data_IF_532677692730
#
_entry.id   IF_532677692730
#
_cell.length_a   1.000
_cell.length_b   1.000
_cell.length_c   1.000
_cell.angle_alpha   90.00
_cell.angle_beta   90.00
_cell.angle_gamma   90.00
#
_symmetry.space_group_name_H-M   'P 1'
#
loop_
_entity.id
_entity.type
_entity.pdbx_description
1 polymer ?
#
# COMPACT_ATOMS: atom_id res chain seq x y z
N UNK A 1 -30.25 7.38 7.69
CA UNK A 1 -31.62 6.73 6.69
C UNK A 1 -32.07 7.60 6.81
N UNK A 2 -32.97 8.07 5.37
CA UNK A 2 -33.84 9.05 5.21
C UNK A 2 -35.47 8.75 6.10
N UNK A 3 -35.70 7.22 6.54
CA UNK A 3 -36.40 6.87 7.49
C UNK A 3 -35.94 6.03 8.63
N UNK A 4 -36.52 6.09 9.80
CA UNK A 4 -36.21 5.76 11.05
C UNK A 4 -36.20 3.94 11.05
N UNK A 5 -34.89 3.36 11.31
CA UNK A 5 -34.54 2.34 11.53
C UNK A 5 -35.48 1.36 11.91
N UNK A 6 -36.40 -0.03 11.43
CA UNK A 6 -36.98 -0.79 12.53
C UNK A 6 -36.56 -2.18 12.54
N UNK A 7 -34.96 -2.37 12.43
CA UNK A 7 -34.60 -4.03 12.21
C UNK A 7 -34.80 -4.21 13.93
N UNK A 8 -35.30 -5.62 13.91
CA UNK A 8 -35.14 -5.92 14.58
C UNK A 8 -33.70 -7.03 15.07
N UNK A 9 -32.25 -6.26 15.86
CA UNK A 9 -31.64 -7.31 16.15
C UNK A 9 -31.45 -8.44 17.26
N UNK A 10 -31.56 -9.47 17.09
CA UNK A 10 -31.64 -10.58 17.91
C UNK A 10 -30.70 -10.80 18.73
N UNK A 11 -30.43 -11.35 19.81
CA UNK A 11 -29.34 -11.92 20.62
C UNK A 11 -28.65 -13.27 19.86
N UNK A 12 -27.35 -13.37 19.88
CA UNK A 12 -26.29 -14.85 19.29
C UNK A 12 -27.09 -15.70 19.85
N UNK A 13 -27.20 -17.00 19.57
CA UNK A 13 -27.77 -18.33 20.07
C UNK A 13 -25.90 -18.85 19.69
N UNK A 14 -25.68 -19.11 20.76
CA UNK A 14 -24.60 -19.80 21.11
C UNK A 14 -24.37 -21.81 21.46
N UNK A 15 -23.62 -22.27 20.56
CA UNK A 15 -24.20 -23.72 20.69
C UNK A 15 -22.08 -24.26 20.91
N UNK A 16 -22.88 -25.61 21.48
CA UNK A 16 -21.89 -26.36 21.24
C UNK A 16 -20.59 -26.59 20.53
N UNK A 17 -21.35 -27.59 19.11
CA UNK A 17 -20.83 -28.02 18.18
C UNK A 17 -21.20 -27.05 17.22
N UNK A 18 -19.91 -26.97 16.29
CA UNK A 18 -20.77 -26.50 14.85
C UNK A 18 -22.03 -27.76 13.95
N UNK A 19 -22.33 -28.72 14.23
CA UNK A 19 -23.41 -29.84 14.47
C UNK A 19 -24.66 -29.09 14.69
N UNK A 20 -24.58 -28.71 15.75
CA UNK A 20 -25.76 -28.10 16.59
C UNK A 20 -26.24 -26.32 16.16
N UNK A 21 -25.32 -25.92 15.79
CA UNK A 21 -25.36 -24.53 15.24
C UNK A 21 -25.87 -24.80 13.83
N UNK A 22 -25.59 -25.73 13.23
CA UNK A 22 -26.31 -25.77 11.67
C UNK A 22 -27.46 -26.60 11.73
N UNK A 23 -27.61 -27.32 12.71
CA UNK A 23 -29.00 -27.87 12.89
C UNK A 23 -30.32 -26.96 12.87
N UNK A 24 -30.07 -26.31 14.25
CA UNK A 24 -30.33 -24.54 14.82
C UNK A 24 -30.46 -23.48 13.43
N UNK A 25 -29.45 -23.28 12.49
CA UNK A 25 -29.79 -22.28 11.52
C UNK A 25 -30.58 -23.25 10.62
N UNK A 26 -30.69 -24.49 10.63
CA UNK A 26 -31.90 -25.01 9.07
C UNK A 26 -33.41 -25.04 10.06
N UNK A 27 -33.51 -25.39 11.33
CA UNK A 27 -34.55 -25.11 11.63
C UNK A 27 -35.07 -23.87 11.58
N UNK A 28 -34.36 -22.82 12.28
CA UNK A 28 -35.07 -21.50 11.59
C UNK A 28 -35.38 -20.84 10.17
N UNK A 29 -34.29 -21.28 9.69
CA UNK A 29 -34.49 -21.14 8.21
C UNK A 29 -35.84 -21.85 7.75
N UNK A 30 -36.20 -22.62 7.77
CA UNK A 30 -37.05 -23.86 7.47
C UNK A 30 -38.73 -23.27 7.96
N UNK A 31 -38.61 -22.82 9.53
CA UNK A 31 -39.66 -22.04 10.34
C UNK A 31 -40.15 -20.50 9.21
N UNK A 32 -38.78 -19.64 9.15
CA UNK A 32 -39.08 -18.68 8.07
C UNK A 32 -39.55 -18.97 6.58
N UNK A 33 -39.12 -19.82 6.05
CA UNK A 33 -39.94 -20.15 5.25
C UNK A 33 -41.36 -20.86 5.00
N UNK A 34 -41.32 -21.55 5.52
CA UNK A 34 -43.38 -22.08 6.15
C UNK A 34 -43.99 -21.04 6.45
N UNK A 35 -43.20 -19.84 7.00
CA UNK A 35 -44.00 -18.61 7.38
C UNK A 35 -44.37 -17.70 5.80
N UNK A 36 -43.51 -17.65 4.87
CA UNK A 36 -43.63 -17.12 3.67
C UNK A 36 -42.17 -15.77 4.04
N UNK A 37 -41.50 -15.83 5.32
CA UNK A 37 -40.25 -15.06 5.12
C UNK A 37 -39.48 -14.87 4.51
N UNK A 38 -38.48 -14.09 3.29
CA UNK A 38 -37.48 -14.38 3.01
C UNK A 38 -36.28 -14.50 3.97
N UNK A 39 -34.99 -15.30 3.66
CA UNK A 39 -34.32 -15.72 3.93
C UNK A 39 -32.55 -15.43 3.60
N UNK A 40 -32.13 -14.54 4.24
CA UNK A 40 -30.60 -14.72 3.73
C UNK A 40 -29.85 -14.88 4.73
N UNK A 41 -29.03 -16.02 4.33
CA UNK A 41 -27.70 -16.90 5.42
C UNK A 41 -26.20 -16.50 4.97
N UNK A 42 -25.70 -15.80 5.22
CA UNK A 42 -24.23 -15.49 5.77
C UNK A 42 -23.47 -16.47 6.30
N UNK A 43 -22.29 -16.77 5.32
CA UNK A 43 -21.62 -17.74 5.64
C UNK A 43 -19.82 -17.30 5.53
N UNK A 44 -19.00 -17.44 6.35
CA UNK A 44 -17.92 -16.98 6.57
C UNK A 44 -16.82 -17.53 5.58
N UNK A 45 -17.30 -19.10 5.12
CA UNK A 45 -16.31 -19.72 4.25
C UNK A 45 -17.61 -20.25 2.88
N UNK A 46 -16.57 -20.86 1.80
CA UNK A 46 -17.19 -21.29 0.60
C UNK A 46 -17.51 -22.80 1.19
N UNK A 47 -17.00 -23.25 2.34
CA UNK A 47 -17.02 -24.93 2.24
C UNK A 47 -18.47 -24.67 3.41
N UNK A 48 -18.35 -23.71 4.37
CA UNK A 48 -19.87 -23.79 5.14
C UNK A 48 -20.84 -23.09 4.44
N UNK A 49 -20.91 -22.64 3.31
CA UNK A 49 -22.29 -22.41 2.55
C UNK A 49 -22.44 -24.11 1.85
N UNK A 50 -21.23 -24.25 1.34
CA UNK A 50 -21.71 -25.85 0.62
C UNK A 50 -22.31 -26.60 1.59
N UNK A 51 -22.03 -27.02 3.02
CA UNK A 51 -22.42 -28.02 3.46
C UNK A 51 -23.76 -26.99 4.35
N UNK A 52 -24.13 -25.99 4.58
CA UNK A 52 -25.34 -25.83 4.64
C UNK A 52 -26.28 -26.14 3.52
N UNK A 53 -25.88 -25.53 2.25
CA UNK A 53 -26.76 -26.18 1.01
C UNK A 53 -27.08 -27.79 1.02
N UNK A 54 -26.08 -28.38 1.26
CA UNK A 54 -26.28 -29.80 1.62
C UNK A 54 -27.26 -30.35 2.48
N UNK A 55 -27.76 -29.54 3.36
CA UNK A 55 -28.48 -29.65 4.57
C UNK A 55 -30.00 -28.92 4.10
N UNK A 56 -30.14 -27.70 3.62
CA UNK A 56 -31.06 -27.08 2.95
C UNK A 56 -31.77 -28.23 2.02
N UNK A 57 -31.36 -28.72 1.18
CA UNK A 57 -31.62 -29.90 0.21
C UNK A 57 -31.97 -31.14 0.65
N UNK A 58 -31.19 -31.79 2.18
CA UNK A 58 -31.87 -32.62 2.67
C UNK A 58 -33.39 -32.68 3.18
N UNK A 59 -33.35 -31.23 3.90
CA UNK A 59 -35.03 -30.44 4.75
C UNK A 59 -35.43 -30.11 2.85
N UNK A 60 -35.71 -30.41 1.72
CA UNK A 60 -36.32 -30.24 0.65
C UNK A 60 -36.55 -28.77 0.52
N UNK A 61 -35.80 -27.85 1.05
CA UNK A 61 -35.88 -26.38 1.12
C UNK A 61 -35.07 -26.27 -0.10
N UNK A 62 -36.02 -24.88 -1.35
CA UNK A 62 -35.67 -24.66 -2.37
C UNK A 62 -34.59 -23.17 -2.08
N UNK A 63 -33.65 -23.13 -2.20
CA UNK A 63 -32.24 -22.39 -1.91
C UNK A 63 -31.37 -21.96 -3.36
N UNK A 64 -30.80 -20.79 -3.35
CA UNK A 64 -30.19 -20.29 -3.99
C UNK A 64 -28.56 -20.03 -3.53
N UNK A 65 -27.20 -20.42 -3.87
CA UNK A 65 -26.19 -19.94 -3.06
C UNK A 65 -25.22 -19.49 -4.10
N UNK A 66 -24.81 -18.20 -3.08
CA UNK A 66 -23.72 -16.94 -3.92
C UNK A 66 -22.09 -17.43 -3.11
N UNK A 67 -21.38 -17.53 -4.31
CA UNK A 67 -19.62 -17.90 -4.11
C UNK A 67 -18.81 -16.95 -4.69
N UNK A 68 -19.35 -15.74 -4.80
CA UNK A 68 -18.36 -14.63 -5.61
C UNK A 68 -17.56 -15.10 -7.24
N UNK A 69 -18.27 -15.62 -7.76
CA UNK A 69 -17.50 -16.32 -9.10
C UNK A 69 -18.31 -15.54 -10.24
N UNK A 70 -19.04 -15.19 -10.03
CA UNK A 70 -20.11 -15.03 -11.25
C UNK A 70 -20.72 -13.08 -10.70
N UNK A 71 -20.33 -12.18 -10.85
CA UNK A 71 -21.41 -11.04 -10.04
C UNK A 71 -22.18 -11.03 -10.56
N UNK A 72 -22.33 -10.56 -12.10
CA UNK A 72 -23.67 -10.49 -12.82
C UNK A 72 -24.64 -11.59 -12.30
N UNK A 73 -24.31 -12.64 -12.62
CA UNK A 73 -25.98 -13.37 -12.41
C UNK A 73 -25.81 -13.39 -10.87
N UNK A 74 -24.80 -13.66 -9.62
CA UNK A 74 -25.45 -13.04 -8.38
C UNK A 74 -26.31 -12.07 -8.27
N UNK A 75 -26.17 -10.89 -9.08
CA UNK A 75 -26.84 -9.60 -8.52
C UNK A 75 -28.60 -9.77 -8.90
N UNK A 76 -28.28 -10.60 -9.72
CA UNK A 76 -29.85 -11.42 -9.90
C UNK A 76 -30.54 -12.33 -9.13
N UNK A 77 -29.56 -12.89 -8.83
CA UNK A 77 -30.04 -13.54 -7.51
C UNK A 77 -30.52 -12.98 -6.53
N UNK A 78 -29.69 -11.68 -6.01
CA UNK A 78 -29.80 -11.35 -4.43
C UNK A 78 -30.84 -10.36 -5.36
N UNK A 79 -31.15 -9.72 -6.13
CA UNK A 79 -32.15 -8.85 -6.61
C UNK A 79 -33.83 -9.59 -5.68
N UNK A 80 -33.75 -10.90 -6.39
CA UNK A 80 -34.85 -11.54 -6.16
C UNK A 80 -34.50 -12.24 -4.90
N UNK A 81 -33.64 -12.05 -4.14
CA UNK A 81 -33.28 -12.60 -2.45
C UNK A 81 -35.09 -11.67 -1.33
N UNK A 82 -35.04 -11.12 -1.83
CA UNK A 82 -36.34 -10.29 -1.13
C UNK A 82 -37.62 -10.67 -1.56
N UNK A 83 -37.82 -11.61 -2.04
CA UNK A 83 -39.15 -12.69 -2.65
C UNK A 83 -39.62 -13.75 -1.44
N UNK A 84 -41.39 -13.42 -1.34
CA UNK A 84 -41.85 -14.63 -0.23
C UNK A 84 -41.21 -15.26 -0.41
N UNK A 85 -40.81 -16.19 0.50
CA UNK A 85 -40.44 -18.10 0.62
C UNK A 85 -39.10 -17.71 0.63
N UNK A 86 -38.33 -16.82 -0.49
CA UNK A 86 -36.68 -17.25 -0.75
C UNK A 86 -35.97 -17.26 0.18
N UNK A 87 -34.92 -18.07 -0.23
CA UNK A 87 -33.68 -18.50 0.89
C UNK A 87 -32.63 -18.66 0.02
N UNK A 88 -31.53 -17.21 0.42
CA UNK A 88 -30.17 -17.26 0.07
C UNK A 88 -29.28 -17.36 0.68
N UNK A 89 -28.46 -18.33 0.52
CA UNK A 89 -27.15 -18.46 0.66
C UNK A 89 -25.75 -18.03 0.52
N UNK A 90 -25.36 -16.96 1.32
CA UNK A 90 -24.35 -15.84 0.46
C UNK A 90 -23.03 -16.56 1.24
N UNK A 91 -21.55 -16.90 0.63
CA UNK A 91 -20.64 -16.25 1.50
C UNK A 91 -20.17 -14.41 1.39
N UNK A 92 -19.44 -14.31 2.56
CA UNK A 92 -19.18 -13.41 3.41
C UNK A 92 -18.85 -12.18 1.93
N UNK A 93 -18.31 -12.41 1.27
CA UNK A 93 -18.38 -11.28 -0.01
C UNK A 93 -19.57 -11.28 -1.44
N UNK A 94 -20.28 -12.29 -1.60
CA UNK A 94 -20.74 -12.68 -2.77
C UNK A 94 -22.59 -11.38 -2.50
N UNK A 95 -22.73 -11.21 -3.56
CA UNK A 95 -23.78 -9.92 -3.83
C UNK A 95 -23.39 -8.43 -2.92
N UNK A 96 -22.45 -7.78 -2.60
CA UNK A 96 -22.12 -6.40 -2.30
C UNK A 96 -22.28 -5.54 -3.47
N UNK A 97 -22.94 -4.33 -3.19
CA UNK A 97 -23.29 -3.53 -4.00
C UNK A 97 -24.93 -3.65 -4.86
N UNK A 98 -25.21 -4.82 -4.50
CA UNK A 98 -26.81 -4.73 -4.99
C UNK A 98 -27.39 -4.73 -4.04
N UNK A 99 -28.66 -3.71 -4.02
CA UNK A 99 -29.46 -3.71 -2.97
C UNK A 99 -31.04 -5.24 -3.03
N UNK A 100 -31.42 -5.21 -1.87
CA UNK A 100 -32.46 -6.59 -1.62
C UNK A 100 -33.86 -5.72 -1.62
N UNK A 101 -34.60 -5.61 -2.33
CA UNK A 101 -36.18 -5.01 -2.46
C UNK A 101 -36.79 -6.15 -1.40
N UNK A 102 -37.65 -5.56 -0.72
CA UNK A 102 -38.91 -6.75 -0.70
C UNK A 102 -40.19 -6.86 -1.52
N UNK A 103 -40.65 -8.01 -1.89
CA UNK A 103 -41.68 -8.39 -2.53
C UNK A 103 -42.86 -7.57 -2.16
N UNK A 104 -44.03 -7.47 -2.99
CA UNK A 104 -45.75 -7.53 -2.14
C UNK A 104 -45.57 -8.54 -1.21
N UNK A 105 -46.39 -8.81 0.09
CA UNK A 105 -46.84 -8.84 1.36
C UNK A 105 -45.50 -9.39 2.33
N UNK A 106 -44.11 -9.78 1.90
CA UNK A 106 -43.10 -9.51 2.99
C UNK A 106 -43.31 -8.54 3.65
N UNK A 107 -43.33 -7.56 3.69
CA UNK A 107 -43.54 -6.58 4.87
C UNK A 107 -44.20 -7.19 6.01
N UNK A 108 -45.61 -7.84 5.35
CA UNK A 108 -46.47 -8.46 6.47
C UNK A 108 -45.92 -9.68 7.36
N UNK A 109 -45.44 -10.39 6.56
CA UNK A 109 -44.67 -12.08 7.16
C UNK A 109 -42.85 -11.31 7.43
N UNK A 110 -42.76 -10.05 8.08
CA UNK A 110 -41.96 -9.60 8.94
C UNK A 110 -40.79 -9.32 8.77
N UNK A 111 -40.62 -8.79 7.05
CA UNK A 111 -39.69 -8.52 6.04
C UNK A 111 -38.22 -9.60 6.01
N UNK A 112 -37.25 -9.05 5.28
CA UNK A 112 -35.95 -10.00 5.36
C UNK A 112 -35.74 -10.30 6.48
N UNK A 113 -35.32 -11.69 7.21
CA UNK A 113 -34.56 -12.19 7.82
C UNK A 113 -33.12 -12.67 7.37
N UNK A 114 -32.48 -12.05 8.41
CA UNK A 114 -30.79 -12.00 7.72
C UNK A 114 -30.40 -13.34 8.98
N UNK A 115 -29.75 -14.32 8.43
CA UNK A 115 -28.94 -15.28 9.08
C UNK A 115 -27.56 -15.21 9.34
N UNK A 116 -26.56 -15.50 10.13
CA UNK A 116 -25.43 -15.39 10.56
C UNK A 116 -25.10 -16.60 10.84
N UNK A 117 -24.34 -17.61 10.02
CA UNK A 117 -23.90 -18.52 10.90
C UNK A 117 -22.55 -18.60 11.86
N UNK A 118 -22.12 -17.41 11.66
CA UNK A 118 -20.97 -17.36 12.40
C UNK A 118 -20.38 -15.62 13.17
N UNK A 119 -19.68 -15.37 13.64
CA UNK A 119 -18.92 -14.08 13.66
C UNK A 119 -18.18 -13.83 13.00
N UNK A 120 -17.75 -13.01 12.12
CA UNK A 120 -16.64 -12.03 11.73
C UNK A 120 -15.57 -12.04 12.78
N UNK A 121 -14.32 -11.83 12.18
CA UNK A 121 -12.93 -10.95 12.86
C UNK A 121 -13.41 -9.97 13.38
N UNK A 122 -14.37 -9.12 11.87
CA UNK A 122 -14.48 -7.62 12.42
C UNK A 122 -15.97 -7.64 12.46
N UNK A 123 -16.13 -6.84 13.39
CA UNK A 123 -17.59 -6.16 13.75
C UNK A 123 -18.48 -5.63 12.56
N UNK A 124 -17.50 -4.78 11.65
CA UNK A 124 -17.76 -4.18 10.47
C UNK A 124 -18.54 -5.22 9.47
N UNK A 125 -18.08 -6.41 9.37
CA UNK A 125 -18.38 -7.47 8.31
C UNK A 125 -19.62 -7.58 8.81
N UNK A 126 -19.95 -8.06 10.46
CA UNK A 126 -21.43 -8.43 10.80
C UNK A 126 -22.21 -7.54 10.81
N UNK A 127 -22.10 -6.20 10.68
CA UNK A 127 -22.95 -4.68 10.69
C UNK A 127 -23.24 -4.65 8.88
N UNK A 128 -22.80 -5.10 8.09
CA UNK A 128 -22.69 -5.10 6.64
C UNK A 128 -23.87 -5.99 6.18
N UNK A 129 -23.03 -7.90 6.91
CA UNK A 129 -24.61 -8.53 6.57
C UNK A 129 -26.03 -8.37 7.15
N UNK A 130 -25.89 -7.50 8.83
CA UNK A 130 -27.17 -7.00 9.31
C UNK A 130 -27.93 -5.91 8.14
N UNK A 131 -27.21 -4.90 7.57
CA UNK A 131 -27.51 -4.08 6.78
C UNK A 131 -27.88 -4.66 5.57
N UNK A 132 -28.15 -5.74 5.35
CA UNK A 132 -28.86 -6.14 4.00
C UNK A 132 -30.28 -6.08 4.21
N UNK A 133 -30.98 -6.30 5.75
CA UNK A 133 -32.32 -6.20 5.80
C UNK A 133 -32.48 -4.67 6.29
N UNK A 134 -34.14 -4.68 6.36
CA UNK A 134 -34.76 -3.12 6.93
C UNK A 134 -33.73 -2.24 6.19
N UNK A 135 -33.91 -1.97 5.05
CA UNK A 135 -33.60 -0.74 4.14
C UNK A 135 -34.83 0.05 3.84
N UNK A 136 -34.16 1.68 3.91
CA UNK A 136 -35.25 2.37 3.88
C UNK A 136 -36.49 2.61 4.97
N UNK A 137 -35.70 1.99 6.03
CA UNK A 137 -37.45 1.79 7.05
C UNK A 137 -38.31 0.74 7.06
N UNK A 138 -37.79 -0.57 5.98
CA UNK A 138 -38.63 -1.59 5.60
C UNK A 138 -38.49 -2.25 7.14
N UNK A 139 -39.36 -3.46 7.16
CA UNK A 139 -39.31 -4.29 8.66
C UNK A 139 -38.19 -5.29 8.30
N UNK A 140 -37.61 -5.89 9.53
CA UNK A 140 -36.52 -7.27 9.18
C UNK A 140 -36.17 -7.32 10.60
N UNK A 141 -35.31 -8.62 10.38
CA UNK A 141 -34.50 -9.08 11.52
C UNK A 141 -33.64 -10.19 10.97
N UNK A 142 -32.92 -9.44 12.31
CA UNK A 142 -31.32 -10.25 12.12
C UNK A 142 -30.85 -10.77 13.61
N UNK A 143 -30.02 -12.54 13.38
CA UNK A 143 -29.76 -12.97 14.28
C UNK A 143 -28.54 -13.85 14.04
N UNK A 144 -27.41 -13.92 14.29
CA UNK A 144 -26.55 -14.88 14.40
C UNK A 144 -26.21 -16.45 15.47
N UNK A 145 -25.82 -17.36 14.45
CA UNK A 145 -26.05 -18.50 15.53
C UNK A 145 -23.97 -18.84 15.39
N UNK A 146 -23.55 -19.14 16.39
CA UNK A 146 -22.11 -18.96 16.68
C UNK A 146 -22.22 -20.62 17.82
N UNK A 147 -20.75 -20.96 17.55
CA UNK A 147 -20.61 -22.20 18.16
C UNK A 147 -18.71 -21.70 18.41
N UNK A 148 -18.89 -22.86 20.04
CA UNK A 148 -17.42 -22.69 20.59
C UNK A 148 -16.26 -23.42 19.69
N UNK A 149 -16.72 -23.97 18.44
CA UNK A 149 -15.67 -24.82 18.10
C UNK A 149 -15.62 -23.74 16.30
N UNK A 150 -16.15 -22.52 16.30
CA UNK A 150 -15.95 -21.41 15.28
C UNK A 150 -14.57 -20.66 15.89
N UNK A 151 -13.94 -20.31 14.44
CA UNK A 151 -12.10 -19.91 14.58
C UNK A 151 -12.41 -18.56 15.23
N UNK A 152 -13.88 -18.15 15.61
CA UNK A 152 -13.58 -16.36 16.36
C UNK A 152 -13.13 -17.11 17.79
N UNK A 153 -14.23 -18.40 18.02
CA UNK A 153 -14.32 -18.57 19.48
C UNK A 153 -13.21 -19.24 20.40
N UNK A 154 -12.10 -20.36 19.17
CA UNK A 154 -11.51 -21.37 18.88
C UNK A 154 -9.98 -20.28 19.30
N UNK A 155 -9.63 -19.28 18.77
CA UNK A 155 -8.38 -18.50 18.50
C UNK A 155 -8.34 -17.70 19.77
N UNK A 156 -9.12 -17.27 20.22
CA UNK A 156 -9.39 -15.84 21.59
C UNK A 156 -9.17 -16.51 23.55
N UNK A 157 -9.00 -18.00 23.55
CA UNK A 157 -8.57 -18.33 24.64
C UNK A 157 -9.81 -18.32 25.50
N UNK A 158 -10.74 -18.08 25.14
CA UNK A 158 -12.46 -18.06 25.54
C UNK A 158 -12.83 -19.42 25.73
N UNK A 159 -12.12 -19.91 24.59
CA UNK A 159 -12.67 -21.69 24.33
C UNK A 159 -12.29 -22.61 25.87
N UNK A 160 -11.56 -22.60 26.63
CA UNK A 160 -11.07 -23.45 27.38
C UNK A 160 -11.68 -22.29 28.71
N UNK A 161 -12.31 -21.24 29.09
CA UNK A 161 -12.85 -21.13 30.49
C UNK A 161 -14.06 -21.28 30.09
N UNK A 162 -14.71 -21.47 28.55
CA UNK A 162 -16.22 -20.94 28.13
C UNK A 162 -16.59 -23.02 28.17
N UNK A 163 -15.91 -23.59 27.70
CA UNK A 163 -16.00 -25.26 28.07
C UNK A 163 -15.81 -25.34 29.52
N UNK A 164 -15.14 -24.60 30.45
CA UNK A 164 -15.75 -25.07 31.80
C UNK A 164 -17.05 -23.94 32.23
N UNK A 165 -16.96 -23.47 31.63
CA UNK A 165 -18.45 -22.60 32.30
C UNK A 165 -19.97 -23.90 31.37
N UNK A 166 -19.76 -24.30 30.08
CA UNK A 166 -20.92 -25.30 30.11
C UNK A 166 -20.57 -26.58 30.60
N UNK A 167 -19.44 -27.08 31.23
CA UNK A 167 -19.74 -28.14 31.62
C UNK A 167 -20.18 -27.90 33.46
N UNK A 168 -19.78 -26.67 34.02
CA UNK A 168 -20.94 -26.10 34.82
C UNK A 168 -22.37 -25.83 34.98
N UNK A 169 -22.19 -25.35 33.64
CA UNK A 169 -24.17 -24.93 33.41
C UNK A 169 -24.78 -26.35 32.87
N UNK A 170 -24.04 -27.52 32.63
CA UNK A 170 -25.16 -29.06 32.69
C UNK A 170 -26.05 -28.70 31.33
N UNK A 171 -25.15 -28.17 30.09
CA UNK A 171 -25.91 -27.71 29.14
C UNK A 171 -26.24 -29.11 28.26
N UNK A 172 -27.48 -29.66 28.17
CA UNK A 172 -27.98 -30.50 27.29
C UNK A 172 -27.67 -30.89 25.80
N UNK A 173 -27.58 -31.44 25.01
CA UNK A 173 -27.01 -31.91 23.24
C UNK A 173 -28.20 -30.87 23.00
N UNK A 174 -27.74 -30.05 22.00
CA UNK A 174 -29.08 -29.30 21.32
C UNK A 174 -29.78 -28.31 22.02
N UNK A 175 -29.48 -27.76 23.22
CA UNK A 175 -30.01 -26.47 23.47
C UNK A 175 -29.10 -24.95 23.45
N UNK A 176 -29.61 -23.94 23.17
CA UNK A 176 -28.83 -22.69 22.60
C UNK A 176 -28.78 -22.13 24.08
N UNK A 177 -27.49 -21.24 24.24
CA UNK A 177 -27.52 -19.96 25.19
C UNK A 177 -27.61 -18.98 24.81
N UNK A 178 -28.79 -18.56 25.38
CA UNK A 178 -28.70 -17.16 25.08
C UNK A 178 -28.77 -15.71 26.07
N UNK A 179 -27.76 -15.33 26.25
CA UNK A 179 -27.67 -14.10 27.12
C UNK A 179 -27.06 -12.96 26.84
N UNK A 180 -27.35 -12.27 27.10
CA UNK A 180 -26.30 -10.47 26.95
C UNK A 180 -25.45 -10.47 27.37
N UNK A 181 -24.71 -11.21 28.61
CA UNK A 181 -23.21 -11.46 28.89
C UNK A 181 -22.65 -12.33 27.74
N UNK A 182 -22.79 -12.91 27.00
CA UNK A 182 -22.30 -14.03 25.71
C UNK A 182 -21.89 -13.23 24.53
N UNK A 183 -23.26 -11.84 24.44
CA UNK A 183 -22.89 -11.31 23.33
C UNK A 183 -21.82 -10.35 23.72
N UNK A 184 -21.74 -9.84 25.06
CA UNK A 184 -20.59 -8.69 25.16
C UNK A 184 -19.36 -9.79 25.38
N UNK A 185 -19.00 -10.87 25.65
CA UNK A 185 -17.99 -11.75 25.59
C UNK A 185 -17.73 -11.84 23.85
N UNK A 186 -18.66 -12.12 23.29
CA UNK A 186 -17.91 -11.98 21.79
C UNK A 186 -17.67 -11.09 21.57
N UNK A 187 -18.52 -9.88 21.59
CA UNK A 187 -17.96 -8.39 21.25
C UNK A 187 -16.53 -8.19 21.28
N UNK A 188 -16.26 -8.37 23.00
CA UNK A 188 -14.77 -8.44 23.45
C UNK A 188 -13.52 -9.45 22.48
N UNK A 189 -14.26 -10.42 22.31
CA UNK A 189 -13.02 -11.60 21.45
C UNK A 189 -12.83 -10.25 20.17
N UNK A 190 -13.96 -9.90 19.36
CA UNK A 190 -13.86 -9.04 17.92
C UNK A 190 -12.98 -8.31 18.52
N UNK A 191 -13.34 -7.49 19.81
CA UNK A 191 -12.63 -5.62 19.21
C UNK A 191 -10.99 -6.15 19.69
N UNK A 192 -10.52 -7.68 20.45
CA UNK A 192 -9.08 -7.83 20.54
C UNK A 192 -8.60 -8.18 19.00
N UNK A 193 -9.15 -9.18 18.08
CA UNK A 193 -9.01 -9.77 16.75
C UNK A 193 -8.56 -8.33 16.09
N UNK A 194 -9.47 -7.24 16.53
CA UNK A 194 -10.03 -6.10 15.29
C UNK A 194 -8.56 -5.24 16.04
N UNK A 195 -8.12 -5.48 16.87
CA UNK A 195 -6.83 -4.53 17.64
C UNK A 195 -5.69 -5.44 16.74
N UNK A 196 -5.50 -6.34 17.03
CA UNK A 196 -3.99 -7.42 16.95
C UNK A 196 -4.21 -6.86 15.42
N UNK A 197 -5.01 -7.27 14.01
CA UNK A 197 -4.94 -7.24 12.99
C UNK A 197 -4.57 -5.30 12.65
N UNK A 198 -5.45 -4.34 13.32
CA UNK A 198 -4.80 -3.32 13.36
C UNK A 198 -3.34 -2.96 13.39
N UNK A 199 -2.84 -3.75 14.74
CA UNK A 199 -1.28 -3.61 15.11
C UNK A 199 -0.22 -4.16 13.81
N UNK A 200 -0.83 -5.02 13.50
CA UNK A 200 -0.28 -5.92 12.01
C UNK A 200 -0.20 -4.79 11.05
N UNK A 201 -1.58 -4.53 11.00
CA UNK A 201 -1.66 -3.42 9.33
C UNK A 201 -0.57 -2.02 9.70
N UNK A 202 -0.50 -1.69 10.91
CA UNK A 202 0.38 -0.20 11.73
C UNK A 202 1.54 -0.74 11.05
N UNK A 203 1.98 -2.49 11.93
CA UNK A 203 3.75 -2.80 11.55
C UNK A 203 4.34 -2.89 9.93
N UNK A 204 3.32 -3.33 8.89
CA UNK A 204 3.35 -3.32 7.92
C UNK A 204 3.64 -2.13 6.88
N UNK A 205 2.58 -0.83 7.70
CA UNK A 205 2.79 0.39 6.98
C UNK A 205 4.09 1.64 7.22
N UNK A 206 4.64 1.02 8.88
CA UNK A 206 5.78 1.35 9.37
C UNK A 206 6.59 1.19 8.50
N UNK A 207 7.08 -0.18 7.80
CA UNK A 207 8.21 -0.41 6.97
C UNK A 207 7.70 0.32 5.65
N UNK A 208 6.95 -0.07 4.94
CA UNK A 208 6.19 0.78 3.84
C UNK A 208 6.33 1.68 3.40
N UNK A 209 6.43 2.81 4.72
CA UNK A 209 6.42 4.31 4.64
C UNK A 209 7.97 4.53 4.41
N UNK A 210 8.71 3.52 5.29
CA UNK A 210 10.51 3.63 4.85
C UNK A 210 10.68 4.23 3.71
N UNK A 211 10.26 3.10 2.57
CA UNK A 211 10.08 2.51 0.76
C UNK A 211 9.53 3.85 0.44
N UNK A 212 8.52 4.11 0.67
CA UNK A 212 7.41 5.23 0.17
C UNK A 212 8.47 6.70 0.11
N UNK A 213 9.03 7.24 1.15
CA UNK A 213 9.68 8.21 1.56
C UNK A 213 10.84 8.13 0.62
N UNK A 214 11.33 7.09 0.22
CA UNK A 214 12.57 6.65 -0.60
C UNK A 214 12.20 6.52 -2.40
N UNK A 215 11.08 6.38 -2.62
CA UNK A 215 10.41 6.55 -3.30
C UNK A 215 10.19 7.83 -4.06
N UNK A 216 9.60 8.37 -2.88
CA UNK A 216 9.49 10.17 -3.39
C UNK A 216 10.77 10.77 -4.11
N UNK A 217 11.64 10.53 -3.40
CA UNK A 217 12.86 11.16 -3.52
C UNK A 217 13.56 10.73 -4.84
N UNK A 218 13.34 9.76 -5.05
CA UNK A 218 13.83 8.64 -6.79
C UNK A 218 12.83 8.99 -7.64
N UNK A 219 11.94 9.61 -7.20
CA UNK A 219 10.70 9.38 -8.73
C UNK A 219 10.69 10.79 -8.63
N UNK A 220 11.41 11.88 -7.28
CA UNK A 220 11.20 12.97 -8.14
C UNK A 220 12.72 13.62 -8.51
N UNK A 221 13.52 12.66 -8.42
CA UNK A 221 14.68 13.27 -9.11
C UNK A 221 14.76 12.61 -10.69
N UNK A 222 14.16 10.86 -11.05
CA UNK A 222 13.71 10.47 -12.18
C UNK A 222 12.89 11.35 -13.26
N UNK A 223 12.22 11.93 -12.59
CA UNK A 223 11.07 12.85 -13.14
C UNK A 223 11.40 14.40 -13.72
N UNK A 224 12.47 14.99 -12.44
CA UNK A 224 13.32 15.95 -12.97
C UNK A 224 14.18 15.58 -14.41
N UNK A 225 15.02 14.41 -14.18
CA UNK A 225 15.44 14.18 -15.36
C UNK A 225 14.86 14.30 -16.57
N UNK A 226 13.91 13.73 -16.32
CA UNK A 226 12.52 13.00 -17.27
C UNK A 226 11.80 14.79 -18.10
N UNK A 227 11.53 15.78 -17.43
CA UNK A 227 11.10 16.84 -17.54
C UNK A 227 12.11 18.14 -18.05
N UNK A 228 13.63 17.98 -17.57
CA UNK A 228 13.93 18.99 -17.61
C UNK A 228 14.42 19.62 -18.97
N UNK A 229 14.38 20.55 -19.67
CA UNK A 229 14.18 21.21 -20.74
C UNK A 229 15.82 20.83 -21.41
N UNK A 230 16.59 21.10 -20.36
CA UNK A 230 18.44 20.66 -20.64
C UNK A 230 18.94 19.87 -19.76
N UNK A 231 19.38 18.64 -20.11
CA UNK A 231 19.51 17.77 -19.25
C UNK A 231 21.00 17.44 -18.91
N UNK A 232 21.76 18.63 -19.93
CA UNK A 232 23.59 19.15 -19.35
C UNK A 232 23.38 19.41 -18.28
N UNK A 233 22.67 20.60 -18.05
CA UNK A 233 22.92 21.62 -16.87
C UNK A 233 22.97 20.40 -15.32
N UNK A 234 21.92 19.17 -15.42
CA UNK A 234 21.90 18.23 -14.45
C UNK A 234 23.24 17.30 -14.16
N UNK A 235 23.78 17.13 -15.02
CA UNK A 235 25.08 16.31 -15.80
C UNK A 235 26.37 17.15 -15.50
N UNK A 236 26.13 18.62 -15.38
CA UNK A 236 26.99 19.35 -14.78
C UNK A 236 27.33 19.64 -13.75
N UNK A 237 26.12 20.04 -12.71
CA UNK A 237 25.70 19.61 -11.55
C UNK A 237 26.37 18.24 -10.80
N UNK A 238 26.27 17.56 -11.36
CA UNK A 238 26.47 16.11 -10.88
C UNK A 238 28.01 15.67 -11.06
N UNK A 239 28.58 15.94 -12.00
CA UNK A 239 30.24 16.31 -12.49
C UNK A 239 30.59 17.42 -11.00
N UNK A 240 30.16 18.29 -10.69
CA UNK A 240 31.12 19.43 -9.67
C UNK A 240 30.51 18.90 -8.77
N UNK A 241 29.77 17.41 -7.92
CA UNK A 241 29.67 17.32 -6.83
C UNK A 241 30.60 16.02 -6.89
N UNK A 242 30.42 15.40 -7.71
CA UNK A 242 31.50 13.63 -7.95
C UNK A 242 32.96 13.91 -7.92
N UNK A 243 33.48 15.32 -8.30
CA UNK A 243 34.92 14.95 -8.84
C UNK A 243 35.46 15.52 -7.25
N UNK A 244 34.90 16.72 -6.73
CA UNK A 244 35.38 16.93 -5.92
C UNK A 244 35.02 15.78 -4.33
N UNK A 245 34.14 15.13 -4.53
CA UNK A 245 34.01 14.64 -3.06
C UNK A 245 34.78 12.85 -3.51
N UNK A 246 35.23 13.02 -4.68
CA UNK A 246 36.19 11.16 -5.03
C UNK A 246 37.37 11.84 -4.79
N UNK A 247 37.95 13.59 -5.43
CA UNK A 247 39.33 13.60 -5.28
C UNK A 247 39.52 13.93 -3.51
N UNK A 248 38.79 14.34 -2.46
CA UNK A 248 39.27 14.47 -1.56
C UNK A 248 38.71 12.92 -0.76
N UNK A 249 37.89 11.93 -0.87
CA UNK A 249 37.96 10.62 -0.41
C UNK A 249 39.59 10.02 -0.94
N UNK A 250 40.09 9.87 -2.07
CA UNK A 250 41.20 9.62 -2.36
C UNK A 250 42.32 10.41 -1.87
N UNK A 251 42.58 11.57 -1.46
CA UNK A 251 43.48 12.99 -0.87
C UNK A 251 43.63 12.66 0.74
N UNK A 252 42.43 12.80 1.28
CA UNK A 252 42.53 12.62 2.51
C UNK A 252 43.41 11.22 2.86
N UNK A 253 43.76 11.44 4.36
CA UNK A 253 44.89 10.58 4.88
C UNK A 253 43.97 9.57 5.20
N UNK A 254 44.24 8.24 4.79
CA UNK A 254 43.35 6.89 5.17
C UNK A 254 44.76 6.08 5.45
N UNK A 255 44.82 4.74 6.08
CA UNK A 255 45.36 3.72 6.84
C UNK A 255 46.93 3.79 7.25
N UNK A 256 47.43 4.65 6.44
CA UNK A 256 49.32 5.10 6.66
C UNK A 256 49.69 6.32 6.26
N UNK A 257 48.45 7.24 6.41
CA UNK A 257 48.85 9.04 6.70
C UNK A 257 49.66 9.27 5.01
N UNK A 258 49.36 8.79 4.11
CA UNK A 258 49.71 9.49 2.55
C UNK A 258 48.45 9.24 1.39
N UNK A 259 48.24 10.02 1.22
CA UNK A 259 47.13 10.23 0.05
C UNK A 259 47.78 9.15 -1.05
N UNK A 260 46.64 8.32 -1.44
CA UNK A 260 46.46 7.07 -2.78
C UNK A 260 46.54 8.04 -3.94
N UNK A 261 47.23 8.82 -4.50
CA UNK A 261 47.70 9.47 -5.71
C UNK A 261 47.33 8.77 -6.74
N UNK A 262 47.77 7.16 -6.25
CA UNK A 262 47.85 6.27 -7.59
C UNK A 262 46.37 5.93 -8.28
N UNK A 263 45.86 5.93 -7.21
CA UNK A 263 43.93 4.87 -7.24
C UNK A 263 43.36 6.24 -7.67
N UNK A 264 43.50 7.66 -6.79
CA UNK A 264 43.12 8.94 -7.78
C UNK A 264 43.26 8.84 -9.46
N UNK A 265 44.34 8.81 -10.13
CA UNK A 265 44.82 8.37 -11.55
C UNK A 265 43.89 7.23 -11.96
N UNK A 266 44.37 6.09 -11.34
CA UNK A 266 43.53 4.86 -12.07
C UNK A 266 42.02 5.13 -12.26
N UNK A 267 41.48 5.70 -11.32
CA UNK A 267 40.20 6.46 -11.33
C UNK A 267 39.53 7.31 -12.01
N UNK A 268 40.32 8.04 -12.40
CA UNK A 268 40.19 8.70 -13.74
C UNK A 268 40.55 8.77 -14.79
N UNK A 269 41.38 7.58 -15.07
CA UNK A 269 41.64 7.21 -16.28
C UNK A 269 40.74 6.05 -16.64
N UNK A 270 40.08 5.32 -15.57
CA UNK A 270 39.28 4.29 -16.11
C UNK A 270 37.57 4.94 -16.16
N UNK A 271 37.36 6.21 -15.57
CA UNK A 271 35.78 6.80 -15.62
C UNK A 271 36.15 7.68 -16.60
N UNK A 272 37.02 8.59 -17.02
CA UNK A 272 37.07 9.68 -18.06
C UNK A 272 38.21 9.23 -19.53
N UNK A 273 37.97 9.67 -20.54
CA UNK A 273 39.08 9.27 -21.45
C UNK A 273 40.18 10.37 -21.52
N UNK A 274 40.69 10.73 -20.21
CA UNK A 274 41.96 11.67 -20.11
C UNK A 274 42.81 11.06 -20.20
N UNK A 275 43.33 9.98 -20.20
CA UNK A 275 44.93 9.07 -20.54
C UNK A 275 45.81 10.08 -19.68
N UNK A 276 45.66 10.53 -18.15
CA UNK A 276 46.74 11.35 -17.45
C UNK A 276 47.72 10.29 -16.99
N UNK A 277 48.82 10.74 -17.36
CA UNK A 277 50.04 10.38 -17.18
C UNK A 277 50.47 10.81 -15.70
N UNK A 278 51.09 10.08 -14.65
CA UNK A 278 51.72 10.83 -13.16
C UNK A 278 52.46 12.45 -13.19
N UNK A 279 53.27 12.62 -14.40
CA UNK A 279 53.98 13.36 -14.15
C UNK A 279 53.40 15.06 -15.20
N UNK A 280 51.99 14.22 -15.70
CA UNK A 280 50.90 15.96 -16.29
C UNK A 280 49.52 15.65 -15.11
N UNK A 281 49.27 14.66 -14.54
CA UNK A 281 48.49 14.93 -13.29
C UNK A 281 49.10 15.83 -12.40
N UNK A 282 50.03 15.63 -11.62
CA UNK A 282 50.70 16.44 -10.83
C UNK A 282 49.99 16.34 -9.81
N UNK A 283 49.07 15.01 -8.94
CA UNK A 283 48.13 15.66 -7.83
C UNK A 283 48.85 16.13 -6.45
N UNK A 284 50.24 15.28 -5.73
CA UNK A 284 51.07 15.94 -5.15
C UNK A 284 51.33 17.35 -5.26
N UNK A 285 51.04 17.95 -5.98
CA UNK A 285 52.17 19.35 -6.06
C UNK A 285 50.34 20.40 -5.90
N UNK A 286 49.59 20.11 -5.80
CA UNK A 286 48.23 20.94 -5.42
C UNK A 286 47.51 20.28 -4.12
N UNK A 287 46.83 21.04 -3.82
CA UNK A 287 45.74 20.90 -2.34
C UNK A 287 44.46 19.90 -3.36
N UNK A 288 43.45 19.53 -2.52
CA UNK A 288 42.25 18.99 -2.29
C UNK A 288 41.44 19.77 -3.37
N UNK A 289 41.25 21.07 -3.09
CA UNK A 289 40.50 22.08 -3.82
C UNK A 289 41.01 22.24 -5.76
N UNK A 290 42.57 22.42 -5.40
CA UNK A 290 43.50 22.41 -6.36
C UNK A 290 43.11 21.45 -7.57
N UNK A 291 43.18 20.34 -7.08
CA UNK A 291 43.46 19.16 -7.84
C UNK A 291 41.47 18.77 -8.48
N UNK A 292 40.89 19.01 -7.51
CA UNK A 292 39.60 19.09 -7.75
C UNK A 292 39.18 19.67 -8.78
N UNK A 293 39.46 21.43 -9.32
CA UNK A 293 39.06 22.50 -9.90
C UNK A 293 40.01 22.12 -11.25
N UNK A 294 41.44 21.73 -11.39
CA UNK A 294 42.17 20.68 -12.57
C UNK A 294 41.64 19.55 -13.28
N UNK A 295 40.91 19.23 -12.33
CA UNK A 295 39.71 17.54 -12.80
C UNK A 295 38.58 18.16 -13.56
N UNK A 296 37.82 18.86 -12.82
CA UNK A 296 36.90 19.20 -13.57
C UNK A 296 36.84 20.07 -14.73
N UNK A 297 38.22 20.93 -14.83
CA UNK A 297 38.25 21.71 -16.24
C UNK A 297 38.67 20.64 -17.47
N UNK A 298 39.03 19.87 -17.32
CA UNK A 298 40.13 19.08 -17.94
C UNK A 298 38.32 17.88 -18.40
N UNK A 299 37.69 17.78 -17.41
CA UNK A 299 36.69 16.89 -17.70
C UNK A 299 35.14 17.73 -18.72
N UNK A 300 35.20 19.02 -17.94
CA UNK A 300 34.25 19.62 -19.12
C UNK A 300 34.74 20.10 -20.35
N UNK A 301 36.24 20.21 -20.50
CA UNK A 301 36.85 20.32 -21.64
C UNK A 301 36.60 18.75 -22.96
N UNK A 302 37.13 17.59 -22.10
CA UNK A 302 36.66 16.96 -22.87
C UNK A 302 35.28 16.36 -22.88
N UNK A 303 34.49 16.37 -22.30
CA UNK A 303 33.17 16.48 -22.41
C UNK A 303 32.54 17.56 -23.72
N UNK A 304 32.64 18.79 -23.55
CA UNK A 304 32.26 19.67 -24.57
C UNK A 304 32.69 19.16 -25.97
N UNK A 305 34.25 18.82 -26.59
CA UNK A 305 34.64 17.66 -27.61
C UNK A 305 33.67 16.32 -27.75
N UNK A 306 33.56 16.05 -26.61
CA UNK A 306 32.70 15.05 -27.07
C UNK A 306 31.12 14.92 -27.35
N UNK A 307 30.88 16.42 -27.35
CA UNK A 307 29.38 16.99 -27.61
C UNK A 307 29.22 17.51 -29.07
N UNK A 308 30.70 18.05 -29.34
CA UNK A 308 31.16 18.83 -31.05
C UNK A 308 31.05 17.42 -32.05
N UNK A 309 30.92 16.43 -31.55
CA UNK A 309 31.44 15.19 -32.21
C UNK A 309 29.69 14.09 -32.51
N UNK A 310 29.00 14.82 -31.32
CA UNK A 310 27.65 13.95 -31.46
C UNK A 310 26.75 14.89 -32.13
N UNK A 311 25.54 13.71 -32.62
CA UNK A 311 24.19 14.64 -33.17
C UNK A 311 23.52 15.16 -32.91
N UNK A 312 23.81 17.03 -32.56
CA UNK A 312 22.85 17.71 -31.64
C UNK A 312 21.12 16.94 -32.21
N UNK A 313 20.88 16.81 -32.63
CA UNK A 313 19.25 16.45 -32.63
C UNK A 313 19.03 15.32 -31.59
N UNK A 314 19.93 14.65 -31.29
CA UNK A 314 19.66 13.29 -30.35
C UNK A 314 20.47 13.36 -29.24
N UNK A 315 21.23 14.79 -28.79
CA UNK A 315 21.92 15.08 -27.92
C UNK A 315 21.45 14.91 -26.08
N UNK A 316 20.70 15.75 -26.51
CA UNK A 316 19.56 15.43 -24.48
C UNK A 316 18.96 14.38 -24.75
N UNK A 317 18.72 13.42 -25.55
CA UNK A 317 18.43 12.14 -25.58
C UNK A 317 19.13 11.46 -24.61
N UNK A 318 19.93 11.28 -25.73
CA UNK A 318 21.78 10.43 -24.95
C UNK A 318 21.84 11.28 -23.46
N UNK A 319 21.86 12.48 -23.19
CA UNK A 319 21.96 12.94 -22.21
C UNK A 319 21.05 11.94 -20.92
N UNK A 320 19.86 12.26 -21.17
CA UNK A 320 18.30 11.61 -20.66
C UNK A 320 18.84 10.62 -20.28
N UNK A 321 18.69 9.73 -21.36
CA UNK A 321 18.93 8.13 -21.42
C UNK A 321 20.26 7.56 -20.27
N UNK A 322 21.05 8.07 -20.65
CA UNK A 322 22.04 7.70 -19.20
C UNK A 322 22.08 7.80 -17.94
N UNK A 323 21.52 9.30 -17.70
CA UNK A 323 20.91 9.32 -16.54
C UNK A 323 19.68 8.45 -16.25
N UNK A 324 18.93 7.89 -16.51
CA UNK A 324 17.39 7.35 -16.51
C UNK A 324 18.03 5.78 -16.64
N UNK A 325 18.99 6.01 -17.27
CA UNK A 325 19.66 4.05 -17.37
C UNK A 325 20.14 3.75 -15.78
N UNK A 326 20.54 4.78 -15.55
CA UNK A 326 21.26 4.75 -14.17
C UNK A 326 20.96 4.56 -12.70
N UNK A 327 19.45 5.89 -12.95
CA UNK A 327 18.58 5.60 -11.74
C UNK A 327 17.39 4.58 -11.53
N UNK A 328 17.13 3.48 -13.12
CA UNK A 328 16.36 2.80 -12.86
C UNK A 328 17.04 1.53 -12.52
N UNK A 329 18.16 1.29 -13.41
CA UNK A 329 19.02 0.16 -12.97
C UNK A 329 19.26 0.05 -11.47
N UNK A 330 20.16 0.86 -11.00
CA UNK A 330 20.26 1.23 -9.51
C UNK A 330 19.03 1.26 -8.35
N UNK A 331 18.11 1.40 -8.81
CA UNK A 331 16.70 1.62 -8.22
C UNK A 331 16.06 0.05 -8.27
N UNK A 332 16.20 -0.23 -9.29
CA UNK A 332 15.87 -1.70 -9.20
C UNK A 332 16.79 -2.87 -8.28
N UNK A 333 17.90 -2.55 -8.13
CA UNK A 333 18.90 -3.64 -7.54
C UNK A 333 19.00 -3.18 -6.19
N UNK A 334 18.30 -2.06 -5.08
CA UNK A 334 17.91 -1.43 -4.34
C UNK A 334 16.90 -1.92 -4.02
N UNK A 335 15.78 -2.15 -4.98
CA UNK A 335 14.40 -2.55 -4.15
C UNK A 335 14.48 -4.13 -3.76
N UNK A 336 15.22 -4.66 -4.53
CA UNK A 336 15.74 -6.18 -3.90
C UNK A 336 16.84 -6.10 -2.84
N UNK A 337 17.24 -5.57 -2.52
CA UNK A 337 18.15 -5.62 -1.72
C UNK A 337 17.28 -5.22 -0.20
N UNK A 338 16.54 -4.27 -0.36
CA UNK A 338 15.36 -3.52 0.67
C UNK A 338 14.10 -4.93 1.14
N UNK A 339 14.24 -5.58 -0.01
CA UNK A 339 13.10 -6.78 0.21
C UNK A 339 13.96 -7.66 1.20
N UNK A 340 14.87 -8.37 0.61
CA UNK A 340 15.83 -9.22 1.32
C UNK A 340 16.08 -8.53 2.76
N UNK A 341 16.54 -7.29 3.08
CA UNK A 341 16.56 -6.60 4.68
C UNK A 341 15.42 -6.79 4.85
N UNK A 342 14.28 -6.55 4.47
CA UNK A 342 12.70 -6.21 5.49
C UNK A 342 12.92 -8.45 5.90
N UNK A 343 13.48 -9.29 4.72
CA UNK A 343 13.06 -10.91 5.54
C UNK A 343 13.88 -11.26 6.26
N UNK A 344 15.45 -10.38 6.49
CA UNK A 344 16.38 -10.57 7.36
C UNK A 344 16.26 -9.88 8.55
N UNK A 345 15.83 -8.82 8.62
CA UNK A 345 15.71 -8.15 10.09
C UNK A 345 14.76 -8.43 11.17
N UNK A 346 13.81 -9.29 10.55
CA UNK A 346 13.15 -10.50 11.66
C UNK A 346 13.78 -10.92 12.84
N UNK A 347 15.20 -12.06 12.10
CA UNK A 347 16.06 -12.48 12.67
C UNK A 347 16.73 -11.77 13.97
N UNK A 348 16.74 -10.20 13.85
CA UNK A 348 17.40 -9.46 14.54
C UNK A 348 16.73 -9.02 16.19
N UNK A 349 15.03 -9.47 16.10
CA UNK A 349 14.16 -9.71 17.39
C UNK A 349 14.77 -10.67 18.02
N UNK A 350 15.26 -11.44 17.83
CA UNK A 350 16.21 -12.51 18.43
C UNK A 350 17.48 -11.53 19.54
N UNK A 351 18.25 -10.90 19.43
CA UNK A 351 19.22 -9.98 20.07
C UNK A 351 18.15 -8.99 20.69
N UNK A 352 16.82 -9.16 21.20
CA UNK A 352 16.10 -8.17 21.98
C UNK A 352 16.20 -6.59 21.00
N UNK A 353 16.54 -6.54 19.72
CA UNK A 353 16.62 -5.31 19.18
C UNK A 353 15.22 -4.70 18.51
N UNK A 354 14.55 -3.89 18.38
CA UNK A 354 13.46 -3.34 17.67
C UNK A 354 13.81 -3.34 16.54
N UNK A 355 13.06 -4.26 15.30
CA UNK A 355 13.60 -4.81 14.11
C UNK A 355 13.03 -3.37 12.96
N UNK A 356 12.18 -2.63 13.53
CA UNK A 356 11.53 -1.51 12.62
C UNK A 356 12.81 -0.15 13.14
N UNK A 357 13.60 -0.49 13.61
CA UNK A 357 14.33 0.55 14.09
C UNK A 357 15.90 -0.05 13.19
N UNK A 358 16.24 -1.31 13.71
CA UNK A 358 17.06 -1.91 12.73
C UNK A 358 17.16 -1.83 11.20
N UNK A 359 15.77 -1.77 10.68
CA UNK A 359 15.29 -1.93 9.66
C UNK A 359 15.18 0.03 8.85
N UNK A 360 15.22 0.50 9.50
CA UNK A 360 14.92 2.46 9.19
C UNK A 360 16.74 2.56 9.02
N UNK A 361 17.41 1.86 10.42
CA UNK A 361 18.91 2.34 10.05
C UNK A 361 19.64 1.78 8.38
N UNK A 362 19.69 0.42 8.60
CA UNK A 362 20.06 0.02 7.41
C UNK A 362 19.82 0.34 6.37
N UNK A 363 18.28 0.35 6.23
CA UNK A 363 17.73 0.84 4.71
C UNK A 363 18.34 2.58 4.46
N UNK A 364 18.16 3.21 5.23
CA UNK A 364 18.72 4.71 5.75
C UNK A 364 19.91 4.82 4.77
N UNK A 365 21.06 3.48 5.30
CA UNK A 365 22.74 3.26 4.73
C UNK A 365 22.62 3.32 3.61
N UNK A 366 21.41 1.72 3.10
CA UNK A 366 21.50 1.82 1.68
C UNK A 366 20.95 2.61 0.90
N UNK A 367 20.06 3.37 1.05
CA UNK A 367 19.85 4.29 0.55
C UNK A 367 20.89 5.24 -0.20
N UNK A 368 21.36 5.78 1.16
CA UNK A 368 22.25 6.94 0.85
C UNK A 368 23.58 6.18 0.08
N UNK A 369 24.07 5.05 -0.12
CA UNK A 369 25.25 4.35 -1.05
C UNK A 369 24.27 4.37 -2.53
N UNK A 370 22.87 4.23 -2.43
CA UNK A 370 22.33 4.17 -3.95
C UNK A 370 21.96 5.35 -4.33
N UNK A 371 22.21 6.39 -3.49
CA UNK A 371 22.06 7.65 -4.31
C UNK A 371 23.36 7.94 -4.93
N UNK A 372 24.70 7.66 -4.15
CA UNK A 372 25.81 8.02 -4.54
C UNK A 372 26.45 6.82 -5.74
N UNK A 373 25.47 5.65 -5.86
CA UNK A 373 26.02 4.37 -6.86
C UNK A 373 25.18 4.80 -7.99
N UNK A 374 24.25 5.90 -8.00
CA UNK A 374 23.47 6.51 -9.03
C UNK A 374 23.88 7.55 -9.67
N UNK A 375 24.67 8.33 -9.12
CA UNK A 375 25.71 9.39 -9.44
C UNK A 375 26.64 8.97 -10.22
N UNK A 376 27.58 7.92 -9.75
CA UNK A 376 28.79 6.84 -9.87
C UNK A 376 28.28 7.00 -11.40
N UNK A 377 26.75 6.01 -11.25
CA UNK A 377 26.69 5.22 -12.62
C UNK A 377 26.59 6.04 -13.47
N UNK A 378 25.92 7.08 -13.50
CA UNK A 378 25.52 8.56 -14.87
C UNK A 378 27.17 8.92 -15.01
N UNK A 379 27.96 9.18 -13.90
CA UNK A 379 29.30 9.91 -14.55
C UNK A 379 29.98 8.96 -14.97
N UNK A 380 30.42 7.57 -14.68
CA UNK A 380 30.57 6.50 -15.29
C UNK A 380 30.16 5.52 -17.06
N UNK A 381 28.92 6.06 -17.05
CA UNK A 381 28.45 5.64 -18.79
C UNK A 381 28.51 7.08 -19.21
N UNK A 382 28.74 8.42 -18.90
CA UNK A 382 28.50 9.52 -19.85
C UNK A 382 29.08 9.73 -20.88
N UNK A 383 30.77 8.90 -20.90
CA UNK A 383 31.23 9.01 -21.62
C UNK A 383 31.56 7.59 -22.48
N UNK A 384 30.73 6.55 -21.93
CA UNK A 384 30.76 5.54 -22.62
C UNK A 384 29.82 4.96 -23.62
N UNK A 385 28.78 5.98 -23.35
CA UNK A 385 27.57 5.59 -24.57
C UNK A 385 27.63 6.70 -25.79
N UNK A 386 27.25 6.75 -27.25
CA UNK A 386 27.64 7.27 -28.68
C UNK A 386 26.52 7.22 -29.26
N UNK A 387 25.69 8.38 -30.12
CA UNK A 387 24.99 8.63 -31.07
C UNK A 387 24.68 7.32 -32.11
N UNK A 388 25.98 6.67 -32.37
CA UNK A 388 26.02 6.13 -33.77
C UNK A 388 25.50 4.84 -33.50
N UNK A 389 24.83 4.09 -32.04
CA UNK A 389 24.08 2.86 -32.12
C UNK A 389 22.70 3.81 -31.81
N UNK A 390 22.08 3.25 -33.30
CA UNK A 390 20.78 3.36 -33.25
C UNK A 390 20.10 3.45 -31.86
N UNK A 391 19.59 3.95 -31.50
CA UNK A 391 18.77 4.39 -30.39
C UNK A 391 17.60 3.69 -30.97
N UNK A 392 17.64 2.09 -30.55
CA UNK A 392 16.23 1.51 -30.47
C UNK A 392 14.68 2.23 -29.99
N UNK A 393 13.92 2.08 -31.29
CA UNK A 393 12.38 3.38 -30.71
C UNK A 393 11.96 2.70 -29.55
N UNK A 394 12.38 1.96 -28.59
CA UNK A 394 12.04 1.71 -27.21
C UNK A 394 11.82 3.12 -26.47
N UNK A 395 12.42 4.14 -26.95
CA UNK A 395 11.68 5.09 -25.86
C UNK A 395 10.18 6.05 -26.95
N UNK A 396 9.92 5.56 -28.13
CA UNK A 396 8.48 5.66 -28.69
C UNK A 396 7.79 4.90 -28.47
N UNK A 397 8.08 3.78 -27.49
CA UNK A 397 6.79 2.65 -27.32
C UNK A 397 7.04 2.31 -25.32
N UNK A 398 7.94 3.22 -24.63
CA UNK A 398 7.64 3.64 -23.45
C UNK A 398 5.43 3.64 -22.76
N UNK A 399 5.23 2.42 -22.67
CA UNK A 399 4.13 2.28 -22.39
C UNK A 399 3.46 3.54 -21.44
N UNK A 400 2.38 4.34 -21.73
CA UNK A 400 1.69 5.09 -22.19
C UNK A 400 0.69 4.63 -20.78
N UNK A 401 0.42 3.00 -20.75
CA UNK A 401 -0.63 2.18 -20.00
C UNK A 401 0.47 2.14 -19.04
N UNK A 402 0.47 3.13 -17.66
CA UNK A 402 0.32 2.68 -16.10
C UNK A 402 -0.73 4.03 -15.79
N UNK A 403 -1.44 4.93 -16.82
CA UNK A 403 -2.25 5.43 -16.48
C UNK A 403 -3.23 4.63 -16.55
N UNK A 404 -3.85 3.51 -15.56
CA UNK A 404 -4.43 2.47 -16.17
C UNK A 404 -5.65 3.47 -14.08
N UNK A 405 -5.73 4.60 -14.19
CA UNK A 405 -6.50 4.87 -13.37
C UNK A 405 -8.05 5.79 -13.56
N UNK A 406 -8.79 4.80 -14.42
CA UNK A 406 -9.84 5.56 -15.11
C UNK A 406 -10.73 6.25 -14.31
N UNK A 407 -10.39 7.78 -14.53
CA UNK A 407 -11.42 9.08 -13.91
C UNK A 407 -12.57 8.33 -14.12
N UNK A 408 -13.61 7.92 -13.86
CA UNK A 408 -14.75 7.78 -14.05
C UNK A 408 -15.64 7.50 -12.35
N UNK A 409 -15.73 7.95 -11.94
CA UNK A 409 -16.83 8.26 -10.76
C UNK A 409 -16.99 7.34 -9.51
N UNK A 410 -16.56 7.65 -8.77
CA UNK A 410 -17.09 6.96 -7.14
C UNK A 410 -17.27 8.41 -6.62
N UNK A 411 -18.38 8.76 -7.05
CA UNK A 411 -19.34 10.13 -5.74
C UNK A 411 -19.46 8.97 -4.48
N UNK A 412 -18.42 9.40 -3.40
CA UNK A 412 -18.86 9.24 -2.12
C UNK A 412 -19.37 10.29 -1.78
N UNK A 413 -20.56 10.15 -1.84
CA UNK A 413 -21.61 11.29 -0.44
C UNK A 413 -20.74 11.45 0.79
N UNK A 414 -21.32 12.77 0.64
CA UNK A 414 -20.39 13.21 2.30
C UNK A 414 -20.69 12.30 3.89
N UNK A 415 -19.64 12.20 4.69
CA UNK A 415 -19.89 12.34 5.82
C UNK A 415 -18.60 13.54 6.58
N UNK A 416 -19.11 14.59 7.39
CA UNK A 416 -18.18 15.48 7.36
C UNK A 416 -17.96 14.97 8.98
N UNK A 417 -16.81 14.18 9.33
CA UNK A 417 -16.36 14.33 10.75
C UNK A 417 -15.31 14.84 11.07
N UNK A 418 -15.70 16.25 12.12
CA UNK A 418 -14.99 17.27 12.55
C UNK A 418 -14.37 16.31 13.43
N UNK A 419 -13.11 16.65 13.40
CA UNK A 419 -12.29 16.34 14.08
C UNK A 419 -11.88 17.05 15.75
N UNK A 420 -12.57 15.95 16.71
CA UNK A 420 -12.12 16.54 18.17
C UNK A 420 -10.83 16.65 18.37
N UNK A 421 -10.59 17.94 18.75
CA UNK A 421 -9.71 17.94 19.49
C UNK A 421 -9.33 17.46 20.69
N UNK A 422 -8.71 16.64 21.27
CA UNK A 422 -8.77 16.38 22.62
C UNK A 422 -6.93 15.53 22.64
N UNK A 423 -6.05 16.35 23.60
CA UNK A 423 -4.76 16.15 23.94
C UNK A 423 -4.02 15.32 24.82
N UNK A 424 -3.38 14.27 24.34
CA UNK A 424 -2.27 13.34 25.55
C UNK A 424 -1.46 12.98 24.33
N UNK A 425 -0.17 13.95 24.56
CA UNK A 425 0.86 13.61 25.61
C UNK A 425 1.27 12.14 25.58
N UNK A 426 2.34 12.03 24.50
CA UNK A 426 2.94 10.82 25.05
C UNK A 426 4.54 11.42 23.90
N UNK A 427 5.52 11.11 24.17
CA UNK A 427 7.59 11.60 23.65
C UNK A 427 7.45 11.39 22.23
N UNK A 428 7.50 12.51 21.42
CA UNK A 428 8.30 12.66 20.20
C UNK A 428 10.04 12.04 20.22
N UNK A 429 10.14 11.02 20.17
CA UNK A 429 11.41 10.20 19.98
C UNK A 429 11.04 9.86 18.71
N UNK A 430 10.62 10.30 17.59
CA UNK A 430 10.72 10.29 16.25
C UNK A 430 12.00 10.40 15.89
N UNK A 431 13.27 9.66 15.42
CA UNK A 431 14.37 9.86 14.60
C UNK A 431 13.37 10.00 13.88
N UNK A 432 14.26 11.70 13.31
CA UNK A 432 13.90 12.94 12.04
C UNK A 432 14.91 11.55 10.92
N UNK A 433 14.63 11.31 10.42
CA UNK A 433 15.50 10.47 9.07
C UNK A 433 15.61 11.96 8.45
N UNK A 434 16.64 12.58 8.32
CA UNK A 434 17.19 13.28 7.53
C UNK A 434 18.00 12.85 6.45
N UNK A 435 16.82 12.51 5.28
CA UNK A 435 17.09 12.27 4.21
C UNK A 435 18.47 13.08 3.51
N UNK A 436 18.91 13.15 2.89
CA UNK A 436 19.14 13.69 1.94
C UNK A 436 18.62 14.71 1.00
N UNK A 437 18.52 16.20 1.50
CA UNK A 437 17.19 17.28 0.59
C UNK A 437 17.96 17.82 -0.35
N UNK A 438 17.93 17.38 -1.93
CA UNK A 438 17.96 17.44 -2.63
C UNK A 438 17.42 19.32 -2.78
N UNK A 439 18.10 20.63 -2.91
CA UNK A 439 17.13 21.51 -2.54
C UNK A 439 16.19 21.70 -3.65
N UNK A 440 14.79 21.80 -3.43
CA UNK A 440 14.05 21.63 -4.45
C UNK A 440 14.26 22.90 -4.77
N UNK A 441 14.08 23.15 -6.58
CA UNK A 441 14.60 24.43 -7.02
C UNK A 441 13.28 25.34 -6.46
N UNK A 442 13.69 26.09 -6.15
CA UNK A 442 12.74 27.57 -5.45
C UNK A 442 11.61 27.68 -6.38
N UNK A 443 10.11 27.31 -5.96
CA UNK A 443 9.36 27.55 -6.39
C UNK A 443 8.70 29.12 -6.43
N UNK A 444 9.02 29.86 -7.35
CA UNK A 444 8.63 31.16 -7.43
C UNK A 444 7.33 31.53 -6.96
N UNK A 445 6.83 32.31 -6.05
CA UNK A 445 5.39 32.26 -5.62
C UNK A 445 4.85 33.13 -6.72
N UNK A 446 3.54 33.26 -6.89
CA UNK A 446 2.73 33.59 -8.07
C UNK A 446 2.25 35.36 -8.63
N UNK A 447 3.20 36.01 -6.94
CA UNK A 447 2.87 37.45 -6.95
C UNK A 447 4.81 37.74 -6.79
N UNK A 448 5.85 36.67 -6.78
CA UNK A 448 6.95 37.30 -6.70
C UNK A 448 7.67 37.49 -8.25
N UNK A 449 8.77 38.10 -8.35
CA UNK A 449 9.10 38.45 -9.49
C UNK A 449 9.73 37.74 -10.21
N UNK A 450 9.15 37.31 -11.50
CA UNK A 450 9.66 36.43 -12.61
C UNK A 450 10.49 36.29 -12.84
N UNK A 451 11.11 34.93 -13.14
CA UNK A 451 12.79 34.49 -13.43
C UNK A 451 13.00 35.56 -14.48
N UNK A 452 12.42 35.42 -15.84
CA UNK A 452 12.56 35.62 -17.33
C UNK A 452 13.18 37.14 -17.13
N UNK A 453 13.28 37.90 -16.17
CA UNK A 453 13.77 39.43 -15.94
C UNK A 453 12.66 40.50 -16.38
N UNK A 454 11.75 40.34 -16.76
CA UNK A 454 10.31 41.01 -17.50
C UNK A 454 10.41 42.43 -16.37
N UNK A 455 10.87 42.05 -15.23
CA UNK A 455 10.22 43.15 -13.76
C UNK A 455 8.92 42.78 -13.45
N UNK A 456 8.13 42.33 -14.18
CA UNK A 456 6.76 41.83 -13.21
C UNK A 456 6.30 40.46 -12.53
N UNK A 457 5.75 40.74 -11.66
CA UNK A 457 4.86 39.26 -11.17
C UNK A 457 4.66 38.26 -11.51
N UNK A 458 5.36 36.98 -11.35
CA UNK A 458 5.14 35.73 -12.28
C UNK A 458 3.88 35.41 -12.76
N UNK A 459 2.57 35.53 -12.11
CA UNK A 459 1.04 36.14 -12.78
C UNK A 459 0.88 36.45 -14.02
N UNK A 460 1.35 37.46 -13.92
CA UNK A 460 1.38 38.47 -15.14
C UNK A 460 2.23 38.05 -16.41
N UNK A 461 3.28 37.49 -15.92
CA UNK A 461 4.18 36.99 -17.11
C UNK A 461 4.67 35.33 -17.35
N UNK A 462 5.41 34.73 -17.52
CA UNK A 462 5.54 33.24 -17.66
C UNK A 462 4.46 32.40 -17.25
N UNK A 463 3.65 32.52 -15.86
CA UNK A 463 2.75 32.52 -15.15
C UNK A 463 1.40 32.80 -15.34
N UNK A 464 0.91 33.64 -16.85
CA UNK A 464 -0.56 33.86 -17.60
C UNK A 464 -0.70 32.68 -18.25
N UNK A 465 -2.33 32.29 -17.75
CA UNK A 465 -2.65 31.33 -18.64
C UNK A 465 -3.29 32.60 -19.33
N UNK A 466 -3.25 32.83 -20.42
CA UNK A 466 -4.67 33.20 -21.45
C UNK A 466 -5.62 32.14 -21.29
N UNK A 467 -6.86 32.90 -20.96
CA UNK A 467 -8.26 32.14 -21.41
C UNK A 467 -8.41 32.16 -22.78
#
# INVERSE_FOLDING_TARGET
>A
NHKPNQRIDHNDQVFKTRREKFNAVVAKIQQCHESGQPVLVGTASVEASETLSRMLQRSKIKHKVLNAKYHLQEAEIVKAAGQLGSVTVSTNMAGRGTDIKLGPDVKEAGGLFVIGTERHQSRRTDRQLRGRCSRQGDPGASQFFISFEDDLMRNFAAADRMTNIMDRFGMEDGEALEHKWLNRSVETAQKRVEQMYYRRRKYVLDFDDVMNRQREVVYGYRNEVLKSEDPRELIMELLDRIIPAQVSYYMEEHDEGQPDVMELLNWVNKTFPLHLSVAEAKFETRDIDGNSKFLLERIHTAYNRKIEMENSEHLDSLERHIMLNAIDQKWQEHLYAMDSLREGVQLRAQGQKDPLVEYKMESYKLFTALMDTIDEGAVHNLFRFTTIREIDPVLADAPQQTSGGSENNMAVSGSSSVVPEAGSGSDESGLKLNLPKRRPIAKVGRNEPCICGSGKKYKQCCGRMTE
#
